data_IF_144637087116
#
_entry.id   IF_144637087116
#
_cell.length_a   1.000
_cell.length_b   1.000
_cell.length_c   1.000
_cell.angle_alpha   90.00
_cell.angle_beta   90.00
_cell.angle_gamma   90.00
#
_symmetry.space_group_name_H-M   'P 1'
#
loop_
_entity.id
_entity.type
_entity.pdbx_description
1 polymer ?
#
# COMPACT_ATOMS: atom_id res chain seq x y z
N UNK A 1 -6.93 -3.57 -21.02
CA UNK A 1 -5.92 -4.52 -20.79
C UNK A 1 -6.02 -5.62 -21.88
N UNK A 2 -4.75 -6.21 -22.99
CA UNK A 2 -4.33 -7.30 -23.46
C UNK A 2 -4.11 -8.55 -21.86
N UNK A 3 -4.34 -9.53 -22.60
CA UNK A 3 -4.73 -10.89 -21.25
C UNK A 3 -3.45 -10.99 -21.15
N UNK A 4 -2.32 -11.07 -21.90
CA UNK A 4 -0.63 -10.93 -21.42
C UNK A 4 -0.14 -9.59 -20.00
N UNK A 5 -0.46 -8.36 -20.38
CA UNK A 5 -0.42 -7.12 -19.49
C UNK A 5 -1.27 -7.28 -18.20
N UNK A 6 -2.70 -7.65 -18.41
CA UNK A 6 -3.11 -7.66 -17.02
C UNK A 6 -2.52 -9.34 -16.38
N UNK A 7 -2.07 -10.16 -16.71
CA UNK A 7 -1.52 -11.23 -15.78
C UNK A 7 -0.13 -10.74 -15.32
N UNK A 8 0.79 -10.23 -16.09
CA UNK A 8 2.21 -9.51 -15.83
C UNK A 8 1.61 -8.62 -14.53
N UNK A 9 0.35 -7.45 -14.94
CA UNK A 9 0.45 -6.54 -13.82
C UNK A 9 -0.33 -7.31 -12.45
N UNK A 10 -1.02 -8.22 -12.39
CA UNK A 10 -1.84 -8.96 -11.33
C UNK A 10 -0.50 -9.65 -10.40
N UNK A 11 -0.17 -10.40 -11.30
CA UNK A 11 1.35 -11.50 -10.65
C UNK A 11 2.03 -10.57 -10.23
N UNK A 12 2.87 -9.24 -10.17
CA UNK A 12 3.82 -8.14 -9.84
C UNK A 12 2.82 -8.04 -8.59
N UNK A 13 1.70 -7.40 -8.85
CA UNK A 13 0.84 -6.97 -7.42
C UNK A 13 0.89 -8.11 -6.31
N UNK A 14 0.70 -9.34 -6.76
CA UNK A 14 0.49 -10.45 -5.57
C UNK A 14 1.78 -10.69 -4.98
N UNK A 15 2.79 -10.38 -5.46
CA UNK A 15 4.29 -10.58 -5.22
C UNK A 15 4.75 -9.67 -4.42
N UNK A 16 4.66 -8.53 -4.72
CA UNK A 16 4.76 -7.40 -4.15
C UNK A 16 3.58 -7.50 -2.29
N UNK A 17 2.53 -7.74 -3.08
CA UNK A 17 1.93 -7.74 -1.25
C UNK A 17 2.23 -9.38 -0.55
N UNK A 18 1.95 -9.91 -1.32
CA UNK A 18 2.89 -11.27 -0.40
C UNK A 18 4.21 -11.31 0.47
N UNK A 19 5.00 -10.55 -0.48
CA UNK A 19 6.39 -10.20 0.27
C UNK A 19 6.07 -9.36 1.61
N UNK A 20 5.31 -8.26 1.54
CA UNK A 20 4.85 -7.56 2.45
C UNK A 20 4.42 -8.01 3.78
N UNK A 21 3.20 -8.97 3.29
CA UNK A 21 2.51 -10.11 3.93
C UNK A 21 3.60 -10.59 4.64
N UNK A 22 4.87 -11.38 4.58
CA UNK A 22 5.47 -12.27 4.93
C UNK A 22 6.14 -11.50 6.07
N UNK A 23 6.99 -10.43 5.76
CA UNK A 23 7.99 -9.41 6.61
C UNK A 23 6.80 -8.63 7.16
N UNK A 24 5.51 -8.33 7.28
CA UNK A 24 5.52 -7.67 8.68
C UNK A 24 4.07 -8.44 9.17
N UNK A 25 3.49 -9.36 8.83
CA UNK A 25 2.74 -10.11 9.80
C UNK A 25 2.92 -11.69 10.14
N UNK A 26 3.98 -12.25 9.00
CA UNK A 26 4.75 -13.59 9.59
C UNK A 26 5.99 -13.29 10.22
N UNK A 27 6.78 -12.96 9.93
CA UNK A 27 8.48 -12.86 10.50
C UNK A 27 8.62 -12.16 11.72
N UNK A 28 7.45 -11.49 11.79
CA UNK A 28 7.66 -10.16 13.03
C UNK A 28 8.02 -9.03 11.97
N UNK A 29 7.16 -8.05 12.47
CA UNK A 29 7.31 -6.68 11.21
C UNK A 29 7.96 -5.69 12.32
N UNK A 30 8.06 -6.09 13.13
CA UNK A 30 9.69 -5.34 14.34
C UNK A 30 11.20 -5.57 13.63
N UNK A 31 10.91 -6.65 13.14
CA UNK A 31 12.65 -7.03 12.11
C UNK A 31 12.53 -7.15 10.98
N UNK A 32 11.22 -6.32 10.22
CA UNK A 32 11.15 -5.89 9.20
C UNK A 32 12.38 -5.32 8.93
N UNK A 33 13.66 -5.51 7.56
CA UNK A 33 14.81 -4.72 7.56
C UNK A 33 14.56 -3.00 7.17
N UNK A 34 12.99 -2.35 7.18
CA UNK A 34 13.15 -1.10 6.75
C UNK A 34 13.18 -0.71 8.66
N UNK A 35 12.15 -1.63 9.28
CA UNK A 35 12.26 -0.79 10.64
C UNK A 35 13.29 -1.02 11.29
N UNK A 36 14.10 -2.45 11.22
CA UNK A 36 15.32 -2.22 11.35
C UNK A 36 16.13 -1.55 11.23
N UNK A 37 16.25 -0.82 9.95
CA UNK A 37 17.21 0.33 9.27
C UNK A 37 16.95 1.49 9.85
N UNK A 38 15.91 1.88 10.21
CA UNK A 38 15.22 3.05 11.05
C UNK A 38 15.58 3.12 12.47
N UNK A 39 15.48 2.16 12.98
CA UNK A 39 15.61 2.38 14.63
C UNK A 39 17.33 2.10 14.51
N UNK A 40 18.47 1.86 13.45
CA UNK A 40 19.56 1.85 13.51
C UNK A 40 19.89 3.74 13.71
N UNK A 41 19.01 4.31 12.87
CA UNK A 41 18.92 6.16 12.65
C UNK A 41 18.75 6.48 13.72
N UNK A 42 17.38 5.73 14.23
CA UNK A 42 16.30 6.99 15.05
C UNK A 42 16.50 5.75 16.26
N UNK A 43 17.19 5.93 17.64
CA UNK A 43 16.98 4.90 18.57
C UNK A 43 15.87 4.58 19.18
N UNK A 44 14.67 5.54 18.62
CA UNK A 44 13.04 5.24 19.33
C UNK A 44 12.28 5.57 18.24
N UNK A 45 11.50 4.99 18.03
CA UNK A 45 10.01 5.60 16.98
C UNK A 45 8.83 5.53 17.96
N UNK A 46 7.68 6.72 17.81
CA UNK A 46 7.22 6.63 18.71
C UNK A 46 5.51 5.24 18.61
N UNK A 47 4.87 4.62 19.08
CA UNK A 47 4.23 3.88 18.98
C UNK A 47 3.11 4.31 17.63
N UNK A 48 2.62 5.56 18.12
CA UNK A 48 2.02 5.99 16.84
C UNK A 48 2.55 6.03 15.23
N UNK A 49 3.59 6.24 15.07
CA UNK A 49 4.60 5.98 13.85
C UNK A 49 4.20 4.42 13.32
N UNK A 50 4.23 3.62 14.65
CA UNK A 50 3.96 2.09 14.11
C UNK A 50 2.42 1.56 14.19
N UNK A 51 1.77 2.47 14.46
CA UNK A 51 0.13 1.97 14.08
C UNK A 51 0.05 2.57 12.87
N UNK A 52 0.59 3.88 11.95
CA UNK A 52 0.57 4.59 10.87
C UNK A 52 1.09 3.72 9.77
N UNK A 53 2.21 2.69 10.26
CA UNK A 53 3.39 2.32 9.45
C UNK A 53 1.74 0.30 9.26
N UNK A 54 1.79 0.37 10.18
CA UNK A 54 1.05 -1.15 10.04
C UNK A 54 -0.37 -0.75 9.46
N UNK A 55 -1.23 0.47 10.12
CA UNK A 55 -2.09 0.62 9.22
C UNK A 55 -1.94 1.06 7.33
N UNK A 56 -0.89 1.46 7.09
CA UNK A 56 -0.77 1.92 5.73
C UNK A 56 -0.42 0.20 4.73
N UNK A 57 0.30 -0.43 5.56
CA UNK A 57 0.75 -1.61 4.95
C UNK A 57 -0.25 -2.94 4.77
N UNK A 58 -1.14 -2.76 5.99
CA UNK A 58 -2.05 -3.45 5.78
C UNK A 58 -3.31 -3.25 4.80
N UNK A 59 -4.31 -1.89 4.44
CA UNK A 59 -4.47 -1.21 4.05
C UNK A 59 -4.03 -1.23 2.66
N UNK A 60 -2.62 -0.62 2.46
CA UNK A 60 -2.03 -0.84 1.43
C UNK A 60 -1.85 -2.44 0.29
N UNK A 61 -2.16 -3.41 0.85
CA UNK A 61 -1.79 -4.65 0.18
C UNK A 61 -3.20 -4.95 0.14
N UNK A 62 -3.98 -4.78 1.07
CA UNK A 62 -5.55 -4.76 0.43
C UNK A 62 -5.91 -4.54 -0.88
N UNK A 63 -5.73 -2.96 -0.77
CA UNK A 63 -5.92 -2.25 -2.34
C UNK A 63 -4.84 -2.70 -3.35
N UNK A 64 -3.87 -2.83 -3.27
CA UNK A 64 -2.87 -3.68 -4.32
C UNK A 64 -3.08 -5.10 -4.93
N UNK A 65 -3.69 -5.73 -4.08
CA UNK A 65 -4.59 -7.12 -4.42
C UNK A 65 -5.81 -6.61 -5.03
N UNK A 66 -6.59 -5.54 -4.66
CA UNK A 66 -8.04 -5.70 -5.58
C UNK A 66 -7.71 -5.06 -6.48
N UNK A 67 -6.71 -3.64 -6.90
CA UNK A 67 -6.33 -3.04 -8.18
C UNK A 67 -6.92 -3.79 -9.37
N UNK A 68 -6.34 -4.82 -9.33
CA UNK A 68 -6.13 -5.35 -10.87
C UNK A 68 -7.32 -6.08 -11.25
N UNK A 69 -8.54 -6.15 -10.05
CA UNK A 69 -10.21 -6.54 -10.46
C UNK A 69 -11.09 -5.67 -10.55
N UNK A 70 -10.50 -4.39 -10.06
CA UNK A 70 -11.15 -3.14 -10.16
C UNK A 70 -11.02 -2.76 -11.77
N UNK A 71 -10.05 -2.40 -11.93
CA UNK A 71 -9.57 -2.19 -13.56
C UNK A 71 -10.04 -3.20 -14.72
N UNK A 72 -10.62 -4.43 -14.44
CA UNK A 72 -11.15 -5.16 -15.31
C UNK A 72 -12.42 -5.38 -15.89
N UNK A 73 -12.42 -4.56 -17.14
CA UNK A 73 -14.11 -4.50 -17.93
C UNK A 73 -14.68 -5.65 -17.85
N UNK A 74 -13.93 -6.88 -18.22
CA UNK A 74 -15.19 -7.94 -18.28
C UNK A 74 -15.29 -8.64 -16.60
N UNK A 75 -14.70 -8.07 -15.48
CA UNK A 75 -15.52 -7.86 -14.38
C UNK A 75 -16.73 -7.20 -14.30
N UNK A 76 -16.16 -6.03 -14.63
CA UNK A 76 -16.99 -5.24 -14.42
C UNK A 76 -18.83 -5.56 -14.99
N UNK A 77 -18.57 -5.49 -16.47
CA UNK A 77 -19.75 -5.91 -16.95
C UNK A 77 -20.53 -7.67 -16.91
N UNK A 78 -19.58 -8.54 -15.62
CA UNK A 78 -20.47 -9.57 -15.31
C UNK A 78 -21.06 -9.64 -14.05
N UNK A 79 -21.01 -8.47 -13.88
CA UNK A 79 -21.87 -8.31 -12.04
C UNK A 79 -21.08 -6.63 -11.72
N UNK A 80 -21.94 -6.03 -12.02
CA UNK A 80 -22.07 -4.66 -11.67
C UNK A 80 -21.64 -4.08 -9.98
N UNK A 81 -22.98 -5.18 -9.50
CA UNK A 81 -23.04 -4.77 -7.87
C UNK A 81 -21.65 -5.34 -7.11
N UNK A 82 -20.97 -6.49 -7.23
CA UNK A 82 -20.03 -7.17 -6.64
C UNK A 82 -18.72 -5.88 -6.96
N UNK A 83 -18.99 -5.32 -8.51
CA UNK A 83 -18.22 -4.31 -8.79
C UNK A 83 -17.90 -3.16 -8.17
N UNK A 84 -18.97 -2.54 -7.72
CA UNK A 84 -19.00 -1.60 -6.77
C UNK A 84 -18.83 -2.03 -5.09
N UNK A 85 -18.77 -2.59 -4.97
CA UNK A 85 -18.26 -3.20 -3.39
C UNK A 85 -17.04 -3.66 -3.31
N UNK A 86 -16.21 -4.12 -4.48
CA UNK A 86 -15.04 -3.91 -4.34
C UNK A 86 -14.44 -2.93 -4.54
N UNK A 87 -14.80 -1.92 -5.26
CA UNK A 87 -14.37 -0.80 -5.38
C UNK A 87 -14.57 0.57 -4.32
N UNK A 88 -15.85 -0.26 -3.62
CA UNK A 88 -15.87 0.60 -2.29
C UNK A 88 -14.33 0.57 -1.17
N UNK A 89 -14.42 -0.99 -1.24
CA UNK A 89 -13.39 -1.63 -0.36
C UNK A 89 -11.68 -1.24 -0.75
N UNK A 90 -11.25 -1.02 -2.51
CA UNK A 90 -10.66 -0.54 -2.79
C UNK A 90 -10.45 1.03 -2.23
N UNK A 91 -11.37 1.85 -2.91
CA UNK A 91 -11.32 3.11 -2.20
C UNK A 91 -10.82 3.21 -0.71
N UNK A 92 -11.63 2.75 0.23
CA UNK A 92 -11.36 2.35 2.39
C UNK A 92 -9.90 2.43 1.99
N UNK A 93 -9.54 1.08 1.28
CA UNK A 93 -7.52 0.42 1.68
C UNK A 93 -6.75 2.26 0.65
N UNK A 94 -7.36 2.86 -0.09
CA UNK A 94 -6.15 3.73 -0.61
C UNK A 94 -6.82 5.49 0.27
N UNK A 95 -7.72 5.45 0.67
CA UNK A 95 -8.16 6.55 1.66
C UNK A 95 -7.83 6.37 2.94
N UNK A 96 -7.29 5.19 3.76
CA UNK A 96 -6.63 4.89 5.17
C UNK A 96 -4.80 4.66 4.39
N UNK A 97 -4.60 4.03 3.27
CA UNK A 97 -3.24 3.78 2.86
C UNK A 97 -2.60 5.12 2.86
N UNK A 98 -3.71 5.83 1.64
CA UNK A 98 -2.73 7.00 1.22
C UNK A 98 -2.80 8.28 2.78
N UNK A 99 -3.47 8.32 3.71
CA UNK A 99 -3.41 9.07 5.06
C UNK A 99 -2.12 8.52 5.67
N UNK A 100 -2.20 7.48 5.90
CA UNK A 100 -0.76 6.93 6.65
C UNK A 100 0.00 7.20 6.40
N UNK A 101 0.66 7.01 4.79
CA UNK A 101 1.47 6.85 4.04
C UNK A 101 2.05 8.55 4.02
N UNK A 102 0.96 9.43 3.65
CA UNK A 102 1.30 10.80 3.21
C UNK A 102 2.08 11.34 5.08
N UNK A 103 1.44 10.77 6.54
CA UNK A 103 1.82 11.19 7.27
C UNK A 103 3.38 10.54 7.59
N UNK A 104 3.70 9.07 7.29
CA UNK A 104 5.17 8.24 7.28
C UNK A 104 5.77 8.68 6.45
N UNK A 105 5.46 9.51 5.37
CA UNK A 105 6.35 10.37 4.56
C UNK A 105 7.35 11.45 4.87
N UNK A 106 6.40 12.45 6.46
CA UNK A 106 7.48 13.26 6.88
C UNK A 106 8.82 13.01 7.74
N UNK A 107 8.43 11.56 7.68
CA UNK A 107 9.29 10.55 8.68
C UNK A 107 10.64 9.72 7.55
N UNK A 108 10.43 9.37 5.97
CA UNK A 108 11.26 9.50 5.65
C UNK A 108 12.71 9.19 5.55
N UNK A 109 13.55 8.68 5.04
CA UNK A 109 15.02 8.43 5.53
C UNK A 109 15.62 9.30 4.17
N UNK A 110 14.96 9.47 3.09
CA UNK A 110 15.81 9.79 1.72
C UNK A 110 15.90 11.38 1.94
N UNK A 111 15.88 11.81 3.23
CA UNK A 111 16.23 13.30 3.55
C UNK A 111 14.67 14.21 2.35
N UNK A 112 14.74 15.77 1.81
CA UNK A 112 13.79 16.43 1.86
C UNK A 112 13.19 15.70 0.62
N UNK A 113 13.96 15.44 -0.61
CA UNK A 113 13.73 14.98 -2.12
C UNK A 113 12.83 13.72 -1.51
N UNK A 114 13.22 12.31 -0.29
CA UNK A 114 12.40 11.68 -0.25
C UNK A 114 10.75 11.93 0.66
N UNK A 115 10.76 12.65 1.89
CA UNK A 115 9.51 13.76 2.01
C UNK A 115 8.53 13.87 1.27
N UNK A 116 9.26 14.96 -0.36
CA UNK A 116 8.23 15.39 -0.73
C UNK A 116 8.08 14.23 -1.92
N UNK A 117 8.45 13.40 -2.05
CA UNK A 117 8.53 12.04 -3.31
C UNK A 117 7.40 11.40 -2.75
N UNK A 118 7.48 10.59 -1.45
CA UNK A 118 6.61 10.23 -0.74
C UNK A 118 5.02 10.59 -0.62
N UNK A 119 5.20 12.30 0.25
CA UNK A 119 4.32 12.84 -0.05
C UNK A 119 2.88 13.02 -0.92
N UNK A 120 3.40 13.22 -2.46
CA UNK A 120 3.51 13.95 -3.82
C UNK A 120 2.83 12.16 -4.05
N UNK A 121 3.57 11.12 -3.67
CA UNK A 121 2.43 10.21 -3.87
C UNK A 121 1.63 9.58 -3.53
N UNK A 122 1.31 10.28 -2.44
CA UNK A 122 0.40 9.27 -1.23
C UNK A 122 -0.67 10.52 -1.42
N UNK A 123 -0.53 12.05 -1.71
CA UNK A 123 -1.37 13.28 -2.27
C UNK A 123 -2.16 12.21 -3.31
N UNK A 124 -1.48 12.04 -4.35
CA UNK A 124 -2.00 11.49 -5.51
C UNK A 124 -2.50 10.47 -5.98
N UNK A 125 -2.41 9.48 -4.87
CA UNK A 125 -2.78 8.16 -4.80
C UNK A 125 -4.75 8.75 -4.12
N UNK A 126 -4.48 9.09 -2.78
CA UNK A 126 -5.63 9.51 -2.49
C UNK A 126 -7.05 10.57 -3.31
N UNK A 127 -6.31 11.08 -4.48
CA UNK A 127 -7.07 12.18 -5.55
C UNK A 127 -7.46 11.35 -6.64
N UNK A 128 -6.71 9.62 -7.05
CA UNK A 128 -6.67 9.19 -7.61
C UNK A 128 -8.18 8.14 -7.83
#
# INVERSE_FOLDING_TARGET
MNKKTWFIFTFSAILVAGYAVVQYFIMDGFQAGFVQMKLMFLSKMSAFWYIMLFIHIATSVVALVIGPFTLSTKFREKNISRHRMIGKIYMIGVLFGGISGLYLSFYATGGLVGKLGFGLLSVFWLTS
#
